data_IF_805633384621
#
_entry.id   IF_805633384621
#
_cell.length_a   1.000
_cell.length_b   1.000
_cell.length_c   1.000
_cell.angle_alpha   90.00
_cell.angle_beta   90.00
_cell.angle_gamma   90.00
#
_symmetry.space_group_name_H-M   'P 1'
#
loop_
_entity.id
_entity.type
_entity.pdbx_description
1 polymer ?
#
# COMPACT_ATOMS: atom_id res chain seq x y z
N UNK A 1 -18.10 6.20 -8.89
CA UNK A 1 -18.05 4.81 -7.34
C UNK A 1 -17.09 5.48 -6.65
N UNK A 2 -17.43 5.32 -5.59
CA UNK A 2 -16.85 5.58 -4.31
C UNK A 2 -15.78 4.64 -3.47
N UNK A 3 -14.65 5.51 -3.02
CA UNK A 3 -13.54 4.36 -2.78
C UNK A 3 -12.78 4.85 -1.38
N UNK A 4 -12.34 3.85 -0.59
CA UNK A 4 -12.18 4.29 0.72
C UNK A 4 -11.03 4.08 0.84
N UNK A 5 -9.95 4.82 1.26
CA UNK A 5 -8.64 5.01 1.96
C UNK A 5 -8.05 3.96 2.68
N UNK A 6 -7.31 2.59 2.65
CA UNK A 6 -7.28 1.85 3.36
C UNK A 6 -5.90 1.76 4.36
N UNK A 7 -5.44 1.58 5.37
CA UNK A 7 -4.07 1.39 5.94
C UNK A 7 -3.62 -0.31 6.70
N UNK A 8 -2.91 -0.56 6.96
CA UNK A 8 -2.41 -1.72 7.74
C UNK A 8 -3.23 -1.51 9.35
N UNK A 9 -3.54 -1.83 10.37
CA UNK A 9 -4.32 -1.97 11.60
C UNK A 9 -2.46 -1.44 12.17
N UNK A 10 -2.89 -1.02 13.20
CA UNK A 10 -2.04 -0.79 14.50
C UNK A 10 -2.48 -0.96 15.88
N UNK A 11 -3.82 -1.13 16.29
CA UNK A 11 -4.00 -1.51 16.99
C UNK A 11 -3.61 -2.67 17.57
N UNK A 12 -2.95 -2.48 18.76
CA UNK A 12 -2.46 -3.82 19.86
C UNK A 12 -3.35 -4.92 20.01
N UNK A 13 -4.46 -4.77 20.03
CA UNK A 13 -5.26 -5.78 20.88
C UNK A 13 -5.85 -6.57 18.96
N UNK A 14 -5.82 -6.32 18.04
CA UNK A 14 -5.70 -6.84 16.59
C UNK A 14 -4.97 -7.27 16.19
N UNK A 15 -3.47 -7.11 16.14
CA UNK A 15 -2.18 -7.09 15.68
C UNK A 15 -2.07 -7.84 16.98
N UNK A 16 -1.41 -7.93 18.05
CA UNK A 16 -0.92 -8.66 18.80
C UNK A 16 0.35 -7.65 19.24
N UNK A 17 0.63 -6.52 18.81
CA UNK A 17 2.02 -5.71 18.85
C UNK A 17 1.53 -5.14 20.32
N UNK A 18 2.90 -4.99 20.83
CA UNK A 18 2.86 -4.33 22.39
C UNK A 18 3.36 -3.02 22.50
N UNK A 19 4.02 -2.49 21.67
CA UNK A 19 4.59 -1.18 21.04
C UNK A 19 4.05 -1.07 19.60
N UNK A 20 4.96 0.55 19.60
CA UNK A 20 4.51 1.22 17.86
C UNK A 20 5.75 0.49 16.89
N UNK A 21 5.07 -0.23 15.58
CA UNK A 21 6.12 -0.28 15.10
C UNK A 21 5.75 -1.71 13.80
N UNK A 22 6.46 -2.01 12.86
CA UNK A 22 5.95 -3.27 12.09
C UNK A 22 5.50 -4.28 13.37
N UNK A 23 4.54 -5.42 12.09
CA UNK A 23 4.79 -6.94 12.69
C UNK A 23 6.13 -7.69 12.84
N UNK A 24 6.10 -7.38 11.71
CA UNK A 24 6.73 -8.35 10.79
C UNK A 24 8.17 -7.86 10.15
N UNK A 25 9.45 -8.47 10.30
CA UNK A 25 10.77 -8.06 9.66
C UNK A 25 11.72 -9.14 8.96
N UNK A 26 12.40 -8.25 8.08
CA UNK A 26 13.88 -9.23 7.11
C UNK A 26 14.73 -9.26 8.56
N UNK A 27 15.72 -10.58 8.05
CA UNK A 27 16.39 -10.85 8.84
C UNK A 27 17.74 -11.27 8.25
N UNK A 28 19.00 -11.71 8.59
CA UNK A 28 20.02 -12.45 8.01
C UNK A 28 19.44 -13.96 7.21
N UNK A 29 18.59 -14.16 7.84
CA UNK A 29 17.65 -15.56 7.16
C UNK A 29 16.74 -15.81 6.00
N UNK A 30 16.21 -14.33 6.17
CA UNK A 30 15.19 -13.91 4.85
C UNK A 30 15.11 -14.35 3.56
N UNK A 31 16.09 -14.58 2.93
CA UNK A 31 16.49 -14.86 1.44
C UNK A 31 17.63 -16.25 1.76
N UNK A 32 17.23 -17.29 1.04
CA UNK A 32 18.73 -18.69 1.59
C UNK A 32 19.48 -18.19 0.46
N UNK A 33 19.46 -17.26 -0.61
CA UNK A 33 20.06 -17.20 -1.75
C UNK A 33 20.80 -15.44 -1.54
N UNK A 34 21.93 -15.24 -1.60
CA UNK A 34 22.43 -13.97 -1.14
C UNK A 34 22.26 -13.11 -2.57
N UNK A 35 22.72 -13.86 -3.98
CA UNK A 35 22.32 -13.26 -5.27
C UNK A 35 20.63 -12.53 -5.41
N UNK A 36 19.89 -13.40 -5.02
CA UNK A 36 18.84 -13.15 -5.01
C UNK A 36 18.14 -12.07 -4.32
N UNK A 37 18.98 -11.75 -3.00
CA UNK A 37 18.39 -11.21 -2.13
C UNK A 37 19.07 -9.23 -2.93
N UNK A 38 20.58 -9.64 -3.37
CA UNK A 38 21.09 -8.59 -3.81
C UNK A 38 20.03 -7.83 -5.09
N UNK A 39 19.51 -8.88 -6.06
CA UNK A 39 18.67 -8.61 -7.21
C UNK A 39 17.70 -8.01 -6.46
N UNK A 40 16.47 -8.64 -5.87
CA UNK A 40 15.42 -8.21 -4.58
C UNK A 40 15.67 -6.40 -4.56
N UNK A 41 16.84 -6.53 -3.71
CA UNK A 41 17.00 -4.90 -3.47
C UNK A 41 17.72 -3.92 -3.82
N UNK A 42 18.33 -4.37 -5.26
CA UNK A 42 18.84 -3.33 -6.35
C UNK A 42 17.16 -3.10 -6.64
N UNK A 43 16.32 -3.99 -7.24
CA UNK A 43 15.16 -3.65 -7.97
C UNK A 43 14.59 -2.24 -6.76
N UNK A 44 14.53 -2.33 -5.57
CA UNK A 44 13.48 -1.32 -4.83
C UNK A 44 14.50 -0.04 -4.51
N UNK A 45 15.89 0.03 -4.74
CA UNK A 45 16.64 0.70 -4.83
C UNK A 45 16.50 0.97 -6.22
N UNK A 46 16.54 0.94 -7.47
CA UNK A 46 16.20 1.45 -8.36
C UNK A 46 14.90 2.45 -8.44
N UNK A 47 13.85 1.97 -7.69
CA UNK A 47 12.17 2.74 -7.34
C UNK A 47 12.23 3.79 -6.87
N UNK A 48 13.72 3.32 -5.97
CA UNK A 48 13.30 4.86 -5.09
C UNK A 48 14.54 6.27 -5.73
N UNK A 49 15.66 5.60 -6.42
CA UNK A 49 16.33 6.35 -7.37
C UNK A 49 15.40 7.06 -8.60
N UNK A 50 14.39 6.48 -9.30
CA UNK A 50 13.44 6.59 -10.28
C UNK A 50 12.07 6.35 -10.04
N UNK A 51 11.06 7.47 -9.53
CA UNK A 51 10.26 7.60 -9.01
C UNK A 51 9.11 6.94 -10.07
N UNK A 52 9.17 7.57 -11.24
CA UNK A 52 8.27 7.06 -12.24
C UNK A 52 7.88 5.86 -12.41
N UNK A 53 9.04 4.80 -11.80
CA UNK A 53 8.81 3.04 -12.55
C UNK A 53 7.74 2.89 -11.45
N UNK A 54 7.60 3.42 -10.38
CA UNK A 54 6.23 3.21 -9.52
C UNK A 54 4.70 4.22 -9.71
N UNK A 55 4.91 4.78 -10.97
CA UNK A 55 3.99 5.53 -11.42
C UNK A 55 3.23 5.36 -12.33
N UNK A 56 1.73 5.28 -12.13
CA UNK A 56 1.00 5.18 -13.32
C UNK A 56 1.57 5.35 -14.81
N UNK A 57 1.21 4.39 -15.80
CA UNK A 57 2.02 4.48 -17.14
C UNK A 57 3.05 4.07 -17.32
N UNK A 58 3.84 4.05 -16.51
CA UNK A 58 5.39 3.61 -15.98
C UNK A 58 5.66 2.96 -15.24
N UNK A 59 4.70 1.59 -14.59
CA UNK A 59 5.07 1.11 -13.16
C UNK A 59 5.49 -0.36 -13.91
N UNK A 60 6.72 -0.19 -13.48
CA UNK A 60 7.54 -1.76 -13.55
C UNK A 60 7.17 -2.43 -12.13
N UNK A 61 7.37 -4.24 -12.93
CA UNK A 61 7.07 -5.39 -11.80
C UNK A 61 8.48 -6.05 -11.74
N UNK A 62 8.40 -6.43 -10.24
CA UNK A 62 9.34 -7.34 -10.11
C UNK A 62 8.95 -8.75 -10.20
N UNK A 63 10.05 -9.23 -11.45
CA UNK A 63 9.64 -10.51 -11.79
C UNK A 63 10.75 -11.63 -11.24
N UNK A 64 10.21 -12.18 -9.71
CA UNK A 64 11.03 -13.12 -8.90
C UNK A 64 11.68 -14.13 -10.19
N UNK A 65 13.08 -14.24 -9.54
CA UNK A 65 13.79 -15.78 -10.26
C UNK A 65 12.92 -16.89 -9.79
N UNK A 66 13.06 -18.20 -10.09
CA UNK A 66 12.46 -19.11 -10.34
C UNK A 66 12.67 -19.77 -8.55
N UNK A 67 13.88 -19.60 -8.22
CA UNK A 67 14.63 -19.89 -7.05
C UNK A 67 14.21 -18.57 -5.48
N UNK A 68 13.37 -17.80 -6.15
CA UNK A 68 13.26 -16.79 -5.02
C UNK A 68 12.51 -17.25 -3.41
N UNK A 69 12.84 -17.24 -3.22
CA UNK A 69 12.09 -17.91 -1.42
C UNK A 69 12.93 -16.26 -0.74
N UNK A 70 11.23 -15.98 -0.10
CA UNK A 70 11.39 -14.81 1.02
C UNK A 70 10.81 -14.94 2.33
N UNK A 71 11.31 -14.90 3.13
CA UNK A 71 10.71 -15.18 4.80
C UNK A 71 11.19 -14.47 5.82
N UNK A 72 9.63 -13.33 6.25
CA UNK A 72 10.04 -12.62 6.81
C UNK A 72 9.51 -13.09 8.76
N UNK A 73 9.99 -12.42 9.62
CA UNK A 73 10.04 -12.78 11.13
C UNK A 73 8.73 -11.71 11.73
N UNK A 74 8.01 -12.44 12.61
CA UNK A 74 7.36 -12.17 13.77
C UNK A 74 8.29 -11.18 14.71
N UNK A 75 7.84 -9.44 15.09
CA UNK A 75 8.92 -9.16 16.12
C UNK A 75 9.00 -9.96 17.23
N UNK A 76 7.79 -9.89 17.76
CA UNK A 76 7.43 -10.59 18.84
C UNK A 76 6.27 -12.13 18.91
N UNK A 77 6.63 -12.99 19.71
CA UNK A 77 5.75 -14.26 19.34
C UNK A 77 4.21 -13.64 19.62
N UNK A 78 4.15 -12.29 19.93
CA UNK A 78 2.71 -12.03 20.49
C UNK A 78 1.75 -11.21 19.36
N UNK A 79 2.70 -11.23 18.32
CA UNK A 79 1.98 -11.02 16.55
C UNK A 79 1.08 -11.78 16.06
N UNK A 80 -0.18 -11.59 16.06
CA UNK A 80 -1.14 -12.33 15.51
C UNK A 80 -0.89 -12.15 14.00
N UNK A 81 -1.21 -13.54 13.51
CA UNK A 81 -1.53 -14.02 12.08
C UNK A 81 -2.89 -13.46 11.64
N UNK A 82 -2.37 -12.23 10.80
CA UNK A 82 -3.43 -11.93 9.90
C UNK A 82 -3.56 -11.45 8.59
N UNK A 83 -4.59 -11.33 7.65
CA UNK A 83 -4.80 -11.45 6.38
C UNK A 83 -3.59 -10.39 5.88
N UNK A 84 -4.37 -8.64 6.41
CA UNK A 84 -2.86 -7.61 6.05
C UNK A 84 -1.92 -7.34 7.01
N UNK A 85 -0.69 -7.38 6.65
CA UNK A 85 0.31 -7.19 7.39
C UNK A 85 1.29 -6.07 7.04
N UNK A 86 1.69 -5.05 7.80
CA UNK A 86 2.83 -4.28 7.71
C UNK A 86 4.24 -4.71 8.37
N UNK A 87 5.25 -4.39 7.78
CA UNK A 87 6.41 -5.09 7.82
C UNK A 87 7.58 -3.51 7.61
N UNK A 88 8.86 -3.81 8.27
CA UNK A 88 9.49 -2.77 8.20
C UNK A 88 10.71 -2.35 7.10
N UNK A 89 10.66 -3.27 5.97
CA UNK A 89 11.38 -2.95 4.77
C UNK A 89 11.09 -1.84 3.96
N UNK A 90 12.02 -1.07 3.65
CA UNK A 90 11.45 -0.04 2.52
C UNK A 90 11.57 -0.42 1.31
N UNK A 91 10.21 -1.08 0.99
CA UNK A 91 10.03 -1.55 -0.27
C UNK A 91 9.10 -0.77 -1.05
N UNK A 92 9.50 0.05 -1.77
CA UNK A 92 8.90 1.63 -2.32
C UNK A 92 8.01 1.20 -3.16
N UNK A 93 6.65 1.54 -2.78
CA UNK A 93 5.48 1.40 -3.37
C UNK A 93 5.08 -0.05 -3.17
N UNK A 94 5.41 -1.10 -2.37
CA UNK A 94 4.39 -2.02 -1.68
C UNK A 94 3.74 -1.51 -0.88
N UNK A 95 2.24 -1.71 -0.97
CA UNK A 95 1.17 -1.10 0.49
C UNK A 95 1.33 -1.68 1.37
N UNK A 96 1.63 -3.60 1.35
CA UNK A 96 1.34 -4.31 2.39
C UNK A 96 1.69 -6.07 2.20
N UNK A 97 1.86 -6.66 3.31
CA UNK A 97 1.69 -8.43 2.99
C UNK A 97 0.12 -8.56 2.91
N UNK A 98 -0.27 -9.55 2.34
CA UNK A 98 -1.68 -9.90 2.13
C UNK A 98 -1.61 -11.45 1.62
N UNK A 99 -2.38 -12.34 2.70
CA UNK A 99 -2.51 -13.74 3.15
C UNK A 99 -3.11 -14.02 1.20
N UNK A 100 -3.14 -14.92 1.44
CA UNK A 100 -3.14 -15.78 0.01
C UNK A 100 -4.66 -15.74 0.01
N UNK A 101 -5.81 -16.08 1.35
CA UNK A 101 -7.19 -16.21 0.80
C UNK A 101 -7.62 -14.35 0.94
N UNK A 102 -7.18 -13.43 1.06
CA UNK A 102 -6.87 -11.98 1.19
C UNK A 102 -6.99 -11.66 -0.22
N UNK A 103 -5.80 -11.83 -0.80
CA UNK A 103 -5.42 -11.86 -1.84
C UNK A 103 -6.66 -12.52 -3.26
N UNK A 104 -6.94 -13.33 -2.76
CA UNK A 104 -8.12 -14.76 -3.52
C UNK A 104 -8.94 -13.82 -3.83
N UNK A 105 -9.43 -12.48 -2.59
CA UNK A 105 -10.81 -11.59 -2.86
C UNK A 105 -10.41 -10.67 -3.98
N UNK A 106 -9.33 -10.20 -3.25
CA UNK A 106 -8.64 -9.16 -4.15
C UNK A 106 -8.71 -9.17 -5.50
N UNK A 107 -8.39 -10.52 -5.84
CA UNK A 107 -8.32 -11.08 -7.46
C UNK A 107 -9.50 -11.30 -8.34
N UNK A 108 -10.48 -11.28 -7.63
CA UNK A 108 -11.90 -11.22 -8.23
C UNK A 108 -12.66 -9.89 -8.66
N UNK A 109 -11.64 -8.86 -8.38
CA UNK A 109 -11.74 -7.40 -8.66
C UNK A 109 -11.02 -6.65 -9.59
N UNK A 110 -11.52 -5.60 -10.24
CA UNK A 110 -10.93 -5.26 -11.35
C UNK A 110 -9.36 -4.38 -10.98
N UNK A 111 -8.19 -5.10 -10.81
CA UNK A 111 -7.05 -4.62 -10.55
C UNK A 111 -6.12 -4.18 -11.84
N UNK A 112 -5.73 -2.47 -11.58
CA UNK A 112 -4.40 -2.91 -12.25
C UNK A 112 -3.02 -3.64 -12.51
N UNK A 113 -2.06 -3.56 -13.16
CA UNK A 113 -0.95 -3.94 -13.43
C UNK A 113 -0.36 -3.67 -11.94
N UNK A 114 0.14 -4.66 -11.30
CA UNK A 114 0.44 -4.79 -9.83
C UNK A 114 1.68 -5.79 -9.48
N UNK A 115 2.67 -5.54 -8.35
CA UNK A 115 3.82 -6.55 -7.80
C UNK A 115 2.66 -7.07 -6.82
N UNK A 116 3.19 -8.74 -7.10
CA UNK A 116 2.73 -9.58 -6.49
C UNK A 116 3.43 -10.87 -6.08
N UNK A 117 4.46 -10.56 -5.45
CA UNK A 117 5.73 -11.04 -5.04
C UNK A 117 5.60 -11.95 -3.87
N UNK A 118 5.92 -13.57 -3.84
CA UNK A 118 5.72 -14.14 -3.05
C UNK A 118 6.39 -13.82 -1.52
N UNK A 119 5.35 -14.40 -0.61
CA UNK A 119 6.39 -13.70 1.08
C UNK A 119 6.13 -15.24 2.34
N UNK A 120 6.58 -15.56 2.73
CA UNK A 120 6.21 -16.55 3.97
C UNK A 120 6.70 -15.68 5.44
N UNK A 121 6.03 -16.21 6.14
CA UNK A 121 6.06 -15.09 7.77
C UNK A 121 6.85 -16.80 8.46
N UNK A 122 7.92 -16.53 8.95
CA UNK A 122 7.91 -18.07 10.05
C UNK A 122 7.01 -18.09 10.79
N UNK A 123 6.88 -18.89 11.27
CA UNK A 123 5.29 -19.97 12.41
C UNK A 123 4.22 -19.23 12.46
N UNK A 124 4.20 -18.49 10.87
CA UNK A 124 2.61 -18.49 10.91
C UNK A 124 2.49 -19.70 9.50
N UNK A 125 1.32 -19.93 9.28
CA UNK A 125 1.06 -21.04 8.58
C UNK A 125 -0.11 -20.87 7.39
N UNK A 126 -0.34 -19.48 6.77
CA UNK A 126 -0.58 -18.71 5.68
C UNK A 126 0.30 -18.64 4.23
N UNK A 127 0.58 -18.53 3.42
CA UNK A 127 1.48 -17.89 2.60
C UNK A 127 0.80 -16.69 2.10
N UNK A 128 1.58 -15.59 2.25
CA UNK A 128 1.66 -14.46 1.75
C UNK A 128 2.31 -13.90 0.39
N UNK A 129 1.71 -12.44 0.10
CA UNK A 129 1.96 -11.90 -1.23
C UNK A 129 2.70 -10.28 -0.73
N UNK A 130 3.67 -9.75 -1.22
CA UNK A 130 4.05 -8.22 -1.19
C UNK A 130 3.20 -7.61 -2.09
N UNK A 131 2.36 -6.73 -2.11
CA UNK A 131 1.35 -6.25 -3.10
C UNK A 131 1.93 -4.81 -3.37
N UNK A 132 1.63 -4.42 -4.26
CA UNK A 132 2.11 -3.00 -4.50
C UNK A 132 0.99 -2.76 -6.04
N UNK A 133 0.69 -1.94 -6.22
CA UNK A 133 0.02 -0.48 -7.78
C UNK A 133 0.90 0.85 -7.66
N UNK A 134 0.78 0.92 -9.55
CA UNK A 134 1.05 2.34 -9.84
C UNK A 134 0.30 3.38 -9.04
N UNK A 135 1.03 4.36 -8.30
CA UNK A 135 0.76 5.23 -8.09
C UNK A 135 0.29 6.18 -8.88
N UNK A 136 -0.89 7.02 -8.88
CA UNK A 136 -1.34 8.25 -9.87
C UNK A 136 -0.40 9.35 -9.79
N UNK A 137 -0.61 9.57 -10.85
CA UNK A 137 0.09 10.83 -11.24
C UNK A 137 -0.62 11.93 -11.00
N UNK A 138 -0.36 13.24 -10.36
CA UNK A 138 -0.87 14.24 -9.57
C UNK A 138 -2.00 15.14 -11.05
N UNK A 139 -1.55 14.79 -12.13
CA UNK A 139 -2.18 15.59 -13.69
C UNK A 139 -3.51 14.81 -13.81
N UNK A 140 -3.94 13.80 -12.98
CA UNK A 140 -5.04 12.89 -12.65
C UNK A 140 -6.08 13.37 -12.36
N UNK A 141 -5.82 14.16 -11.06
CA UNK A 141 -6.51 14.65 -9.61
C UNK A 141 -6.91 15.77 -10.32
N UNK A 142 -8.59 16.28 -10.41
CA UNK A 142 -9.35 17.42 -10.06
C UNK A 142 -9.01 17.89 -8.79
N UNK A 143 -8.13 19.15 -8.57
CA UNK A 143 -7.95 19.71 -7.67
C UNK A 143 -8.46 20.84 -7.50
N UNK A 144 -9.55 21.45 -8.29
CA UNK A 144 -10.77 22.04 -7.90
C UNK A 144 -11.82 21.67 -7.11
N UNK A 145 -11.56 20.44 -6.91
CA UNK A 145 -13.34 19.67 -6.20
C UNK A 145 -12.15 18.96 -5.16
N UNK A 146 -10.71 18.63 -5.29
CA UNK A 146 -10.44 17.72 -4.39
C UNK A 146 -10.03 18.78 -2.91
N UNK A 147 -9.89 18.20 -1.88
CA UNK A 147 -9.67 18.90 -0.46
C UNK A 147 -9.18 18.25 0.36
N UNK A 148 -7.82 18.96 0.90
CA UNK A 148 -7.16 18.25 1.60
C UNK A 148 -7.06 19.32 2.99
N UNK A 149 -6.82 18.14 4.14
CA UNK A 149 -6.71 18.93 5.15
C UNK A 149 -5.39 18.92 6.26
N UNK A 150 -5.13 19.64 6.94
CA UNK A 150 -3.93 19.96 7.68
C UNK A 150 -4.53 19.30 8.88
N UNK A 151 -4.67 18.64 9.79
CA UNK A 151 -4.73 18.34 10.89
C UNK A 151 -3.93 19.10 12.30
N UNK A 152 -2.78 18.94 11.91
CA UNK A 152 -2.05 19.70 13.09
C UNK A 152 -2.22 21.29 13.14
N UNK A 153 -2.52 21.92 12.13
CA UNK A 153 -2.64 23.55 12.09
C UNK A 153 -4.33 23.78 11.83
N UNK A 154 -5.51 23.06 12.03
CA UNK A 154 -6.37 22.93 11.61
C UNK A 154 -7.05 23.40 10.27
N UNK A 155 -6.62 23.46 9.21
CA UNK A 155 -6.45 24.43 7.97
C UNK A 155 -6.80 23.30 7.13
N UNK A 156 -8.08 24.17 5.97
CA UNK A 156 -7.83 23.32 4.86
C UNK A 156 -7.34 23.78 4.17
N UNK A 157 -6.72 22.19 3.03
CA UNK A 157 -5.63 22.70 2.13
C UNK A 157 -6.30 22.65 0.36
N UNK A 158 -6.16 23.49 0.04
CA UNK A 158 -6.92 23.31 -1.32
C UNK A 158 -5.35 23.57 -2.34
N UNK A 159 -5.02 23.20 -3.30
CA UNK A 159 -4.59 23.02 -4.75
C UNK A 159 -5.01 23.54 -6.12
N UNK A 160 -4.39 24.82 -6.73
CA UNK A 160 -4.92 25.21 -7.54
C UNK A 160 -4.44 24.75 -8.55
N UNK A 161 -3.57 23.41 -8.86
CA UNK A 161 -3.38 22.93 -10.23
C UNK A 161 -2.26 21.98 -9.82
N UNK A 162 -1.66 21.34 -10.85
CA UNK A 162 -0.73 20.24 -11.24
C UNK A 162 0.68 21.14 -10.71
N UNK A 163 0.85 22.27 -10.61
CA UNK A 163 2.36 22.77 -10.59
C UNK A 163 2.55 23.37 -9.18
N UNK A 164 0.92 23.73 -9.25
CA UNK A 164 0.90 24.55 -7.66
C UNK A 164 0.88 22.87 -6.61
N UNK A 165 0.41 21.84 -6.62
CA UNK A 165 0.36 20.46 -6.10
C UNK A 165 2.08 20.42 -5.80
N UNK A 166 2.70 19.69 -7.13
CA UNK A 166 3.98 19.15 -7.38
C UNK A 166 4.69 20.32 -6.30
N UNK A 167 4.88 21.92 -6.68
CA UNK A 167 6.24 22.61 -5.79
C UNK A 167 5.68 23.30 -4.67
N UNK A 168 4.62 22.47 -4.43
CA UNK A 168 3.99 22.88 -2.81
C UNK A 168 5.21 22.78 -1.80
N UNK A 169 5.26 23.60 -0.60
CA UNK A 169 6.15 23.11 0.59
C UNK A 169 5.59 22.21 0.98
N UNK A 170 6.65 21.45 1.82
CA UNK A 170 6.60 20.43 2.24
C UNK A 170 5.52 19.71 3.21
N UNK A 171 5.11 20.85 4.27
CA UNK A 171 3.82 20.96 5.05
C UNK A 171 2.58 20.85 4.26
N UNK A 172 2.36 21.14 3.28
CA UNK A 172 1.44 21.11 2.65
C UNK A 172 0.98 20.26 1.39
N UNK A 173 2.20 19.49 1.63
CA UNK A 173 2.10 17.98 0.73
C UNK A 173 1.66 17.17 1.56
N UNK A 174 1.82 17.58 3.00
CA UNK A 174 2.22 16.36 3.44
C UNK A 174 0.07 16.56 4.12
N UNK A 175 -0.19 17.35 3.72
CA UNK A 175 -2.08 17.51 4.13
C UNK A 175 -2.90 16.27 3.59
N UNK A 176 -3.34 15.67 4.79
CA UNK A 176 -4.58 14.52 4.57
C UNK A 176 -5.61 14.86 3.52
N UNK A 177 -5.85 13.41 2.58
CA UNK A 177 -7.05 14.07 1.64
C UNK A 177 -8.81 13.72 2.67
N UNK A 178 -9.24 14.69 2.25
CA UNK A 178 -10.58 14.69 2.75
C UNK A 178 -11.33 14.05 1.80
N UNK A 179 -10.86 14.27 0.71
CA UNK A 179 -11.94 14.01 -0.77
C UNK A 179 -11.04 14.18 -1.65
N UNK A 180 -10.67 13.47 -2.84
CA UNK A 180 -9.84 13.16 -3.83
C UNK A 180 -10.89 12.76 -5.22
N UNK A 181 -10.97 14.00 -6.16
CA UNK A 181 -11.64 13.91 -7.24
C UNK A 181 -10.81 13.66 -8.10
N UNK A 182 -11.02 12.58 -8.92
CA UNK A 182 -10.29 12.48 -10.94
C UNK A 182 -10.84 13.24 -11.55
N UNK A 183 -9.80 13.95 -12.24
CA UNK A 183 -10.34 13.69 -13.69
C UNK A 183 -10.12 12.95 -14.67
N UNK A 184 -10.02 12.08 -14.74
CA UNK A 184 -10.20 10.80 -15.06
C UNK A 184 -10.75 9.77 -15.10
N UNK A 185 -11.90 8.63 -15.61
CA UNK A 185 -12.67 7.52 -15.36
C UNK A 185 -11.79 6.13 -14.63
N UNK A 186 -11.52 5.96 -14.01
CA UNK A 186 -10.60 4.71 -13.76
C UNK A 186 -11.70 3.33 -13.68
N UNK A 187 -11.07 2.12 -13.88
CA UNK A 187 -12.20 1.50 -14.30
C UNK A 187 -11.52 0.24 -13.36
N UNK A 188 -10.98 0.82 -12.59
CA UNK A 188 -10.29 0.02 -11.12
C UNK A 188 -10.87 0.17 -10.03
N UNK A 189 -10.95 -1.42 -9.54
CA UNK A 189 -11.23 -1.52 -7.77
C UNK A 189 -10.26 -0.72 -6.59
N UNK A 190 -8.93 -0.93 -7.39
CA UNK A 190 -7.99 -0.31 -6.15
C UNK A 190 -7.26 0.96 -6.98
N UNK A 191 -6.94 1.73 -6.04
CA UNK A 191 -6.30 3.27 -6.95
C UNK A 191 -4.96 3.18 -5.69
N UNK A 192 -3.81 3.19 -6.16
CA UNK A 192 -3.10 3.96 -5.21
C UNK A 192 -2.50 5.25 -5.20
N UNK A 193 -2.45 5.97 -4.34
CA UNK A 193 -2.47 7.72 -4.77
C UNK A 193 -1.53 7.94 -3.90
N UNK A 194 -0.78 8.97 -3.99
CA UNK A 194 0.69 9.52 -3.00
C UNK A 194 -0.40 9.54 -1.41
N UNK A 195 -1.05 9.69 -1.54
CA UNK A 195 -1.80 9.78 -0.07
C UNK A 195 -2.16 7.90 0.49
N UNK A 196 -1.54 7.13 -0.33
CA UNK A 196 -2.39 5.81 0.21
C UNK A 196 -3.28 5.41 -0.69
N UNK A 197 -3.58 3.50 -0.17
CA UNK A 197 -4.37 3.32 -1.38
C UNK A 197 -5.39 3.06 -1.14
N UNK A 198 -6.31 3.04 -2.08
CA UNK A 198 -8.30 2.97 -2.18
C UNK A 198 -8.71 2.22 -2.67
N UNK A 199 -9.77 1.57 -1.82
CA UNK A 199 -10.08 0.38 -2.49
C UNK A 199 -12.04 1.01 -2.81
N UNK A 200 -12.54 0.25 -3.75
CA UNK A 200 -14.07 0.51 -4.26
C UNK A 200 -14.87 -0.48 -2.93
N UNK A 201 -15.55 0.69 -2.78
CA UNK A 201 -17.09 0.33 -2.07
C UNK A 201 -17.04 -1.41 -1.68
N UNK A 202 -17.55 -1.76 -2.91
CA UNK A 202 -17.96 -3.30 -3.26
C UNK A 202 -16.90 -3.93 -2.47
N UNK A 203 -15.62 -4.33 -2.80
CA UNK A 203 -14.68 -4.53 -2.37
C UNK A 203 -13.87 -4.40 -0.92
N UNK A 204 -14.25 -3.51 -0.15
CA UNK A 204 -14.34 -3.52 0.89
C UNK A 204 -15.78 -3.97 1.87
N UNK A 205 -17.08 -4.11 1.14
CA UNK A 205 -17.99 -4.41 1.72
C UNK A 205 -17.61 -6.29 1.98
N UNK A 206 -16.85 -6.69 0.61
CA UNK A 206 -16.53 -7.69 0.35
C UNK A 206 -15.20 -8.19 1.23
N UNK A 207 -14.30 -7.66 1.48
CA UNK A 207 -13.62 -7.87 2.59
C UNK A 207 -13.93 -7.90 4.12
N UNK A 208 -15.18 -6.97 4.41
CA UNK A 208 -15.79 -7.04 5.58
C UNK A 208 -16.49 -8.05 5.95
N UNK A 209 -17.18 -8.33 5.08
CA UNK A 209 -18.18 -9.78 4.99
C UNK A 209 -17.50 -10.74 4.97
N UNK A 210 -16.29 -11.41 4.80
CA UNK A 210 -15.53 -12.07 4.69
C UNK A 210 -14.51 -12.18 5.63
N UNK A 211 -14.32 -11.27 6.81
CA UNK A 211 -13.90 -11.03 7.74
C UNK A 211 -12.45 -10.69 7.80
N UNK A 212 -12.03 -10.06 6.97
CA UNK A 212 -10.61 -9.85 6.60
C UNK A 212 -10.33 -9.18 7.53
N UNK A 213 -8.99 -9.46 8.06
CA UNK A 213 -7.98 -9.10 9.03
C UNK A 213 -6.89 -8.11 8.71
N UNK A 214 -6.60 -7.29 9.85
CA UNK A 214 -5.32 -6.39 9.94
C UNK A 214 -5.50 -5.48 8.91
N UNK A 215 -7.13 -4.66 8.73
CA UNK A 215 -6.63 -3.32 7.71
C UNK A 215 -7.77 -2.77 8.50
N UNK A 216 -7.69 -1.05 8.07
CA UNK A 216 -8.52 -0.01 9.01
C UNK A 216 -8.92 0.90 8.29
N UNK A 217 -10.14 1.26 7.93
CA UNK A 217 -10.13 2.07 6.96
C UNK A 217 -10.30 3.23 7.56
N UNK A 218 -9.84 4.79 7.30
CA UNK A 218 -9.11 5.70 7.30
C UNK A 218 -9.82 6.81 6.47
N UNK A 219 -10.15 8.42 7.08
CA UNK A 219 -10.54 9.47 6.77
C UNK A 219 -9.51 9.78 5.11
N UNK A 220 -10.47 9.79 4.34
CA UNK A 220 -10.24 10.10 2.50
C UNK A 220 -11.10 9.18 1.78
N UNK A 221 -11.74 10.08 1.09
CA UNK A 221 -12.64 9.32 0.27
C UNK A 221 -11.92 9.69 -1.37
N UNK A 222 -11.88 8.97 -2.08
CA UNK A 222 -11.65 9.23 -3.61
C UNK A 222 -13.31 8.88 -4.12
N UNK A 223 -12.73 10.19 -4.93
CA UNK A 223 -14.55 9.41 -6.42
C UNK A 223 -13.75 10.34 -7.86
N UNK A 224 -14.52 9.31 -8.14
CA UNK A 224 -14.03 8.76 -9.84
C UNK A 224 -15.33 8.10 -10.57
#
# INVERSE_FOLDING_TARGET
MKYYRIRTDWDSKTTGRRNGGCAVEQNKNSFTDKRVEKNFKEFFIANIKNIERTRWGSYVIYEPPQDFDLTYFPKTKSIKELDIMNYSEQLFNISFLISERAYKILAKYRLPIHNKIPAKIATFSQDYFLVGFPTLLANMYDFKKSVFYRYEKGQRVMFENVDDYENAEYDRHMADPVSIFLNIKMEYDVIDTRHGLFLSQPLIEELQKEMVTGYIIREGILEN
#
